data_IF_309181016502
#
_entry.id   IF_309181016502
#
_cell.length_a   1.000
_cell.length_b   1.000
_cell.length_c   1.000
_cell.angle_alpha   90.00
_cell.angle_beta   90.00
_cell.angle_gamma   90.00
#
_symmetry.space_group_name_H-M   'P 1'
#
loop_
_entity.id
_entity.type
_entity.pdbx_description
1 polymer ?
#
# COMPACT_ATOMS: atom_id res chain seq x y z
N UNK A 1 11.61 14.03 -15.10
CA UNK A 1 11.70 12.91 -15.89
C UNK A 1 11.79 12.77 -17.19
N UNK A 2 12.17 12.55 -17.73
CA UNK A 2 11.96 12.52 -19.53
C UNK A 2 11.68 10.79 -19.62
N UNK A 3 10.44 10.93 -20.56
CA UNK A 3 9.80 9.41 -20.70
C UNK A 3 9.32 8.93 -22.05
N UNK A 4 9.95 8.53 -23.04
CA UNK A 4 9.77 8.50 -24.42
C UNK A 4 8.47 8.23 -24.70
N UNK A 5 8.09 6.75 -23.81
CA UNK A 5 6.75 6.27 -23.97
C UNK A 5 6.06 7.57 -24.08
N UNK A 6 5.88 8.49 -22.88
CA UNK A 6 4.81 9.64 -23.01
C UNK A 6 5.40 11.07 -24.28
N UNK A 7 6.57 10.96 -24.26
CA UNK A 7 7.09 11.80 -25.76
C UNK A 7 6.15 11.38 -26.89
N UNK A 8 6.45 10.19 -26.98
CA UNK A 8 5.79 9.41 -28.69
C UNK A 8 4.04 9.11 -28.24
N UNK A 9 3.24 9.53 -27.30
CA UNK A 9 2.53 9.22 -26.94
C UNK A 9 1.50 7.72 -26.70
N UNK A 10 2.56 7.18 -26.87
CA UNK A 10 2.73 5.19 -26.71
C UNK A 10 2.03 5.10 -25.10
N UNK A 11 2.49 5.73 -24.48
CA UNK A 11 1.74 5.80 -22.71
C UNK A 11 1.52 7.39 -22.52
N UNK A 12 0.12 7.47 -21.80
CA UNK A 12 -0.55 8.69 -21.09
C UNK A 12 -0.72 8.67 -19.59
N UNK A 13 -0.28 7.40 -18.96
CA UNK A 13 -0.66 7.38 -17.37
C UNK A 13 -0.21 8.53 -16.54
N UNK A 14 1.29 9.00 -16.80
CA UNK A 14 1.30 9.98 -16.10
C UNK A 14 0.83 11.16 -16.23
N UNK A 15 -0.28 11.20 -16.16
CA UNK A 15 -1.28 12.82 -16.56
C UNK A 15 -0.64 13.94 -16.16
N UNK A 16 0.47 14.20 -15.50
CA UNK A 16 1.13 15.82 -14.69
C UNK A 16 2.60 15.54 -15.36
N UNK A 17 3.26 14.68 -15.76
CA UNK A 17 4.47 14.58 -16.36
C UNK A 17 4.90 15.92 -16.63
N UNK A 18 4.46 16.75 -18.00
CA UNK A 18 4.12 17.60 -18.71
C UNK A 18 4.65 19.23 -17.51
N UNK A 19 3.65 18.96 -16.25
CA UNK A 19 3.72 19.95 -14.66
C UNK A 19 5.43 20.00 -14.17
N UNK A 20 5.87 20.65 -13.90
CA UNK A 20 7.15 20.70 -12.87
C UNK A 20 6.91 20.19 -11.76
N UNK A 21 7.86 19.14 -10.96
CA UNK A 21 7.33 19.01 -9.48
C UNK A 21 6.58 20.09 -8.51
N UNK A 22 7.83 21.20 -8.49
CA UNK A 22 7.07 21.74 -7.20
C UNK A 22 5.72 22.04 -7.74
N UNK A 23 5.21 22.22 -8.96
CA UNK A 23 3.61 22.56 -9.33
C UNK A 23 2.88 21.44 -9.01
N UNK A 24 3.15 20.39 -9.62
CA UNK A 24 2.25 18.87 -8.99
C UNK A 24 2.20 18.99 -7.66
N UNK A 25 3.11 19.04 -6.68
CA UNK A 25 2.95 19.00 -5.31
C UNK A 25 2.16 20.54 -4.69
N UNK A 26 2.19 21.30 -5.47
CA UNK A 26 1.33 22.78 -4.82
C UNK A 26 0.23 22.46 -4.68
N UNK A 27 0.10 22.45 -6.26
CA UNK A 27 -1.87 21.71 -6.54
C UNK A 27 -2.12 20.76 -5.75
N UNK A 28 -1.55 19.44 -5.92
CA UNK A 28 -2.01 18.04 -5.10
C UNK A 28 -2.22 18.99 -3.39
N UNK A 29 -1.11 19.46 -2.91
CA UNK A 29 -1.24 19.96 -1.69
C UNK A 29 -2.73 20.82 -1.34
N UNK A 30 -2.78 22.17 -2.02
CA UNK A 30 -3.76 23.13 -1.86
C UNK A 30 -5.29 22.73 -2.06
N UNK A 31 -5.14 21.75 -3.40
CA UNK A 31 -6.73 20.79 -3.28
C UNK A 31 -6.85 20.08 -2.34
N UNK A 32 -6.83 19.61 -1.49
CA UNK A 32 -6.48 18.29 -0.49
C UNK A 32 -6.43 19.52 1.11
N UNK A 33 -6.05 20.49 1.23
CA UNK A 33 -6.04 20.68 1.77
C UNK A 33 -7.22 22.31 1.83
N UNK A 34 -7.79 22.63 0.77
CA UNK A 34 -9.28 23.50 0.29
C UNK A 34 -10.78 22.34 0.45
N UNK A 35 -10.41 20.71 0.11
CA UNK A 35 -11.53 19.99 0.45
C UNK A 35 -11.23 19.42 2.31
N UNK A 36 -10.76 19.63 3.08
CA UNK A 36 -10.74 19.50 4.14
C UNK A 36 -10.95 20.77 5.08
N UNK A 37 -10.80 21.48 4.56
CA UNK A 37 -11.14 23.10 5.32
C UNK A 37 -12.00 22.95 6.36
N UNK A 38 -13.47 22.48 5.95
CA UNK A 38 -14.57 22.53 6.76
C UNK A 38 -14.04 21.85 8.39
N UNK A 39 -13.33 20.67 7.81
CA UNK A 39 -12.98 19.97 9.21
C UNK A 39 -12.14 20.31 10.27
N UNK A 40 -10.91 21.34 9.64
CA UNK A 40 -9.55 21.74 10.84
C UNK A 40 -9.96 22.62 11.63
N UNK A 41 -9.56 22.46 13.06
CA UNK A 41 -9.47 22.74 14.53
C UNK A 41 -8.75 24.10 13.88
N UNK A 42 -9.11 24.95 14.76
CA UNK A 42 -8.18 26.21 15.54
C UNK A 42 -6.99 25.94 15.50
N UNK A 43 -5.68 26.90 14.87
CA UNK A 43 -4.24 26.49 14.45
C UNK A 43 -4.04 25.14 14.30
N UNK A 44 -4.58 24.83 13.25
CA UNK A 44 -4.35 23.39 12.72
C UNK A 44 -2.80 23.34 12.13
N UNK A 45 -1.96 22.47 12.29
CA UNK A 45 -0.84 22.85 11.37
C UNK A 45 -0.22 21.84 10.21
N UNK A 46 0.13 22.30 8.71
CA UNK A 46 -0.03 21.87 7.70
C UNK A 46 2.13 21.61 7.49
N UNK A 47 1.92 20.51 7.58
CA UNK A 47 3.42 20.21 7.63
C UNK A 47 4.45 19.92 6.46
N UNK A 48 5.48 20.34 5.64
CA UNK A 48 6.20 20.53 4.48
C UNK A 48 5.41 18.69 3.82
N UNK A 49 4.94 18.34 2.56
CA UNK A 49 4.72 17.50 2.03
C UNK A 49 5.55 16.30 2.48
N UNK A 50 5.46 14.86 2.40
CA UNK A 50 6.60 13.59 2.41
C UNK A 50 6.09 13.51 0.90
N UNK A 51 7.39 13.77 0.41
CA UNK A 51 8.48 13.54 -1.24
C UNK A 51 9.06 12.41 -1.05
N UNK A 52 9.41 11.86 -1.62
CA UNK A 52 10.46 10.54 -2.55
C UNK A 52 10.85 10.55 -3.95
N UNK A 53 11.72 9.90 -4.76
CA UNK A 53 11.84 9.77 -5.99
C UNK A 53 10.78 10.27 -6.85
N UNK A 54 11.13 10.77 -7.62
CA UNK A 54 10.23 11.01 -9.33
C UNK A 54 10.52 10.02 -10.08
N UNK A 55 11.59 9.44 -10.20
CA UNK A 55 11.57 7.96 -11.19
C UNK A 55 11.78 6.95 -9.89
N UNK A 56 12.27 5.65 -10.68
CA UNK A 56 12.42 4.49 -10.20
C UNK A 56 11.64 4.36 -8.60
N UNK A 57 10.53 4.84 -8.38
CA UNK A 57 9.68 4.57 -7.14
C UNK A 57 8.86 3.28 -7.25
N UNK A 58 8.21 3.13 -8.25
CA UNK A 58 7.49 1.76 -8.22
C UNK A 58 7.55 0.57 -7.99
N UNK A 59 7.63 0.52 -7.06
CA UNK A 59 7.94 -0.80 -6.31
C UNK A 59 7.33 -2.42 -7.03
N UNK A 60 6.03 -1.52 -7.18
CA UNK A 60 4.96 -2.68 -8.02
C UNK A 60 4.11 -2.60 -9.66
N UNK A 61 4.78 -3.66 -10.69
CA UNK A 61 4.76 -3.57 -12.09
C UNK A 61 3.62 -4.73 -12.15
N UNK A 62 2.44 -3.69 -12.52
CA UNK A 62 1.55 -5.36 -12.97
C UNK A 62 1.12 -4.84 -14.74
N UNK A 63 1.98 -5.72 -14.88
CA UNK A 63 1.48 -5.88 -16.89
C UNK A 63 0.65 -7.20 -17.25
N UNK A 64 -0.10 -6.25 -18.49
CA UNK A 64 -1.23 -7.33 -19.24
C UNK A 64 0.17 -7.86 -20.45
N UNK A 65 -0.26 -9.55 -20.51
CA UNK A 65 0.51 -9.91 -21.54
C UNK A 65 -0.06 -9.65 -22.91
N UNK A 66 -0.05 -9.00 -24.05
CA UNK A 66 -0.61 -8.75 -25.16
C UNK A 66 0.77 -9.61 -26.22
N UNK A 67 0.76 -9.53 -27.55
CA UNK A 67 1.59 -10.06 -28.58
C UNK A 67 0.86 -11.42 -28.92
N UNK A 68 2.22 -12.21 -28.73
CA UNK A 68 2.16 -13.35 -29.20
C UNK A 68 2.99 -14.59 -28.28
N UNK A 69 2.92 -15.72 -28.05
CA UNK A 69 3.59 -16.69 -27.65
C UNK A 69 5.06 -16.46 -28.18
N UNK A 70 5.75 -15.93 -29.58
CA UNK A 70 6.80 -16.00 -29.73
C UNK A 70 7.17 -14.80 -29.73
N UNK A 71 6.65 -13.64 -29.24
CA UNK A 71 6.55 -12.51 -29.42
C UNK A 71 6.12 -11.78 -28.24
N UNK A 72 5.96 -11.88 -26.89
CA UNK A 72 5.33 -11.58 -25.83
C UNK A 72 5.56 -9.85 -25.62
N UNK A 73 4.29 -9.03 -25.35
CA UNK A 73 4.34 -7.78 -25.21
C UNK A 73 3.99 -7.61 -23.59
N UNK A 74 4.91 -7.04 -22.79
CA UNK A 74 3.91 -6.51 -21.62
C UNK A 74 3.74 -4.99 -21.44
N UNK A 75 2.41 -5.19 -21.38
CA UNK A 75 1.46 -3.51 -21.19
C UNK A 75 1.33 -2.91 -20.59
N UNK A 76 -0.25 -2.09 -20.58
CA UNK A 76 -0.89 -1.73 -19.61
C UNK A 76 -2.12 -2.65 -19.08
N UNK A 77 -2.01 -2.72 -17.85
CA UNK A 77 -3.24 -3.49 -17.27
C UNK A 77 -4.54 -3.36 -18.07
N UNK A 78 -5.23 -4.33 -19.03
CA UNK A 78 -6.70 -4.01 -19.29
C UNK A 78 -5.98 -3.64 -20.74
N UNK A 79 -5.02 -3.46 -20.72
CA UNK A 79 -4.51 -3.53 -22.89
C UNK A 79 -3.82 -4.43 -23.41
N UNK A 80 -4.26 -5.46 -23.84
CA UNK A 80 -3.77 -6.26 -24.73
C UNK A 80 -2.91 -5.99 -25.60
N UNK A 81 -3.21 -4.79 -26.04
CA UNK A 81 -2.34 -4.55 -27.65
C UNK A 81 -1.89 -2.82 -26.93
N UNK A 82 -1.03 -2.62 -27.60
CA UNK A 82 -0.45 -1.52 -27.52
C UNK A 82 1.66 -1.63 -27.32
N UNK A 83 2.31 -1.22 -26.78
CA UNK A 83 3.72 -0.69 -26.87
C UNK A 83 4.28 -1.45 -25.67
N UNK A 84 5.30 -2.06 -25.75
CA UNK A 84 5.71 -2.57 -24.77
C UNK A 84 6.10 -2.05 -23.50
N UNK A 85 6.11 -1.82 -21.98
CA UNK A 85 6.32 -0.76 -21.46
C UNK A 85 7.52 -1.46 -20.48
N UNK A 86 8.33 -2.23 -20.32
CA UNK A 86 8.91 -2.94 -19.57
C UNK A 86 10.30 -2.27 -18.96
N UNK A 87 10.79 -1.00 -20.05
CA UNK A 87 11.61 0.22 -19.83
C UNK A 87 10.87 1.22 -19.27
N UNK A 88 10.14 1.37 -18.44
CA UNK A 88 9.12 2.22 -17.81
C UNK A 88 9.83 3.46 -17.01
N UNK A 89 10.32 4.22 -16.69
CA UNK A 89 11.38 4.89 -15.73
C UNK A 89 10.62 5.08 -14.40
N UNK A 90 9.36 4.40 -14.52
CA UNK A 90 8.74 4.29 -12.93
C UNK A 90 9.50 3.02 -12.30
N UNK A 91 10.06 2.36 -12.99
CA UNK A 91 10.34 1.05 -12.37
C UNK A 91 11.43 0.95 -11.86
N UNK A 92 11.77 0.67 -10.42
CA UNK A 92 13.30 0.28 -9.89
C UNK A 92 14.24 -0.13 -10.82
N UNK A 93 15.67 0.18 -10.35
CA UNK A 93 16.70 -0.98 -11.21
C UNK A 93 16.43 -2.35 -10.92
N UNK A 94 16.84 -2.75 -11.76
CA UNK A 94 16.67 -4.81 -12.33
C UNK A 94 15.12 -5.22 -12.50
N UNK A 95 13.82 -4.30 -12.54
CA UNK A 95 12.77 -4.61 -12.69
C UNK A 95 12.59 -4.74 -14.54
N UNK A 96 13.09 -4.26 -14.93
CA UNK A 96 13.37 -4.31 -16.84
C UNK A 96 13.49 -5.44 -16.54
N UNK A 97 14.79 -5.64 -16.49
CA UNK A 97 15.94 -7.19 -16.38
C UNK A 97 14.87 -8.45 -16.21
N UNK A 98 14.09 -8.23 -14.78
CA UNK A 98 13.23 -9.34 -14.69
C UNK A 98 11.79 -9.12 -15.13
N UNK A 99 11.95 -8.17 -15.80
CA UNK A 99 10.39 -8.29 -17.11
C UNK A 99 11.22 -9.15 -18.49
N UNK A 100 11.97 -8.27 -19.03
CA UNK A 100 12.42 -9.16 -20.27
C UNK A 100 13.04 -10.63 -19.75
N UNK A 101 13.52 -11.12 -18.83
CA UNK A 101 13.15 -12.65 -18.38
C UNK A 101 11.80 -13.52 -18.15
N UNK A 102 10.94 -12.67 -17.88
CA UNK A 102 9.68 -13.12 -17.48
C UNK A 102 9.19 -13.30 -19.60
N UNK A 103 9.53 -12.27 -20.30
CA UNK A 103 8.69 -12.17 -21.67
C UNK A 103 9.87 -13.51 -22.08
N UNK A 104 11.23 -13.48 -21.80
CA UNK A 104 11.90 -14.94 -22.46
C UNK A 104 11.40 -16.21 -21.98
N UNK A 105 11.12 -16.28 -20.79
CA UNK A 105 9.80 -17.22 -20.28
C UNK A 105 8.96 -17.94 -20.54
N UNK A 106 7.88 -16.97 -20.93
CA UNK A 106 7.20 -16.85 -21.64
C UNK A 106 6.77 -17.81 -22.92
N UNK A 107 7.77 -16.90 -24.15
CA UNK A 107 8.43 -17.15 -25.09
C UNK A 107 9.21 -18.75 -24.95
N UNK A 108 9.91 -19.09 -24.00
CA UNK A 108 9.79 -20.69 -24.54
C UNK A 108 9.27 -21.70 -24.02
N UNK A 109 8.27 -21.48 -23.06
CA UNK A 109 7.65 -21.96 -22.73
C UNK A 109 6.24 -22.19 -23.43
N UNK A 110 6.34 -20.79 -24.54
CA UNK A 110 4.69 -21.05 -25.78
C UNK A 110 3.72 -21.30 -25.23
N UNK A 111 3.69 -20.04 -24.01
CA UNK A 111 2.82 -19.43 -23.85
C UNK A 111 1.73 -18.82 -24.17
N UNK A 112 0.80 -18.80 -24.62
CA UNK A 112 -0.03 -17.97 -25.55
C UNK A 112 -0.72 -16.84 -24.76
N UNK A 113 -0.41 -15.52 -24.97
CA UNK A 113 -0.83 -14.38 -24.49
C UNK A 113 -2.61 -14.14 -24.43
N UNK A 114 -3.59 -13.99 -23.42
CA UNK A 114 -4.78 -14.03 -23.09
C UNK A 114 -5.50 -13.32 -23.89
N UNK A 115 -6.26 -13.26 -24.09
CA UNK A 115 -7.22 -12.65 -25.97
C UNK A 115 -8.51 -12.15 -24.79
N UNK A 116 -8.44 -11.53 -24.51
CA UNK A 116 -10.31 -10.90 -23.26
C UNK A 116 -11.01 -11.28 -24.23
N UNK A 117 -11.12 -10.79 -25.69
CA UNK A 117 -12.31 -10.22 -26.77
C UNK A 117 -12.75 -12.10 -27.24
N UNK A 118 -11.86 -13.02 -27.92
CA UNK A 118 -11.82 -14.06 -27.75
C UNK A 118 -11.84 -15.68 -26.54
N UNK A 119 -11.70 -14.70 -25.57
CA UNK A 119 -11.68 -15.69 -24.29
C UNK A 119 -10.53 -16.72 -24.59
N UNK A 120 -9.74 -16.63 -25.33
CA UNK A 120 -8.77 -17.84 -25.27
C UNK A 120 -7.39 -17.34 -25.40
N UNK A 121 -6.28 -18.08 -25.13
CA UNK A 121 -4.70 -18.10 -24.44
C UNK A 121 -5.01 -18.33 -22.95
N UNK A 122 -3.88 -18.15 -22.89
CA UNK A 122 -3.88 -18.73 -21.07
C UNK A 122 -3.22 -17.88 -20.11
N UNK A 123 -2.01 -16.92 -20.38
CA UNK A 123 -1.31 -15.89 -19.54
C UNK A 123 -1.90 -14.50 -19.39
N UNK A 124 -2.66 -13.94 -18.54
CA UNK A 124 -3.00 -12.65 -18.63
C UNK A 124 -2.42 -11.62 -18.03
N UNK A 125 -1.38 -11.99 -17.18
CA UNK A 125 -0.42 -10.50 -16.77
C UNK A 125 1.36 -11.24 -16.27
N UNK A 126 1.58 -10.53 -15.80
CA UNK A 126 2.83 -10.68 -15.42
C UNK A 126 2.93 -9.70 -14.18
N UNK A 127 3.18 -9.56 -13.16
CA UNK A 127 3.74 -9.00 -11.71
C UNK A 127 4.63 -8.96 -11.51
N UNK A 128 5.28 -8.02 -11.05
CA UNK A 128 6.42 -7.77 -10.44
C UNK A 128 6.24 -7.24 -9.54
N UNK A 129 6.71 -7.58 -8.19
CA UNK A 129 6.99 -6.83 -6.76
C UNK A 129 8.67 -6.76 -6.50
N UNK A 130 9.62 -5.66 -6.46
CA UNK A 130 10.57 -5.24 -5.78
C UNK A 130 11.26 -4.64 -4.53
N UNK A 131 12.03 -4.87 -3.96
CA UNK A 131 12.06 -4.73 -2.83
C UNK A 131 13.35 -3.58 -3.10
N UNK A 132 13.38 -2.23 -2.12
CA UNK A 132 14.78 -1.84 -2.19
C UNK A 132 15.79 -2.00 -2.25
N UNK A 133 16.18 -3.34 -1.48
CA UNK A 133 17.30 -4.08 -1.77
C UNK A 133 17.66 -4.84 -2.97
N UNK A 134 17.14 -4.48 -4.27
CA UNK A 134 17.04 -5.17 -5.07
C UNK A 134 16.45 -6.93 -5.50
N UNK A 135 15.43 -7.02 -4.65
CA UNK A 135 15.09 -8.51 -4.53
C UNK A 135 13.45 -9.00 -5.56
N UNK A 136 13.18 -9.64 -5.78
CA UNK A 136 11.79 -9.69 -6.23
C UNK A 136 11.09 -10.79 -6.57
N UNK A 137 9.99 -10.30 -6.40
CA UNK A 137 8.54 -11.06 -6.39
C UNK A 137 8.31 -11.14 -7.70
N UNK A 138 8.15 -12.33 -8.50
CA UNK A 138 7.40 -12.69 -9.87
C UNK A 138 6.27 -13.60 -9.63
N UNK A 139 5.50 -13.07 -10.52
CA UNK A 139 3.88 -14.01 -10.38
C UNK A 139 3.64 -13.69 -12.27
N UNK A 140 2.93 -15.03 -12.24
CA UNK A 140 2.01 -15.32 -13.88
C UNK A 140 1.00 -15.55 -13.43
N UNK A 141 0.01 -14.66 -13.98
CA UNK A 141 -1.17 -14.63 -13.83
C UNK A 141 -2.37 -15.76 -14.97
N UNK A 142 -2.53 -16.39 -14.91
CA UNK A 142 -3.03 -17.12 -15.59
C UNK A 142 -4.00 -17.33 -15.54
N UNK A 143 -4.70 -18.12 -17.04
CA UNK A 143 -6.52 -18.20 -16.93
C UNK A 143 -6.74 -19.86 -16.06
N UNK A 144 -5.63 -20.51 -16.80
CA UNK A 144 -5.81 -22.29 -15.67
C UNK A 144 -4.59 -22.80 -15.48
N UNK A 145 -4.16 -23.83 -14.98
CA UNK A 145 -3.33 -24.80 -14.57
C UNK A 145 -2.45 -25.01 -15.51
N UNK A 146 -2.88 -25.23 -17.21
CA UNK A 146 -2.23 -25.85 -18.12
C UNK A 146 -0.99 -25.29 -18.51
N UNK A 147 -0.67 -23.84 -18.54
CA UNK A 147 0.91 -23.85 -18.23
C UNK A 147 1.74 -24.21 -17.35
N UNK A 148 1.41 -24.76 -15.80
CA UNK A 148 2.67 -25.28 -14.87
C UNK A 148 3.67 -25.60 -15.60
N UNK A 149 3.25 -26.99 -15.32
CA UNK A 149 4.38 -27.95 -15.59
C UNK A 149 5.55 -27.53 -17.17
N UNK A 150 4.93 -26.51 -18.34
CA UNK A 150 5.97 -25.82 -18.91
C UNK A 150 6.69 -24.41 -18.60
N UNK A 151 6.31 -23.48 -17.44
CA UNK A 151 6.89 -22.59 -16.67
C UNK A 151 7.75 -23.46 -15.56
N UNK A 152 7.33 -24.33 -14.71
CA UNK A 152 8.55 -25.06 -13.89
C UNK A 152 9.43 -25.43 -14.86
N UNK A 153 9.35 -26.36 -16.19
CA UNK A 153 10.41 -26.92 -16.88
C UNK A 153 11.71 -25.51 -17.39
N UNK A 154 11.26 -24.59 -17.91
CA UNK A 154 11.99 -23.67 -17.81
C UNK A 154 12.53 -22.40 -17.54
N UNK A 155 12.16 -22.35 -15.74
CA UNK A 155 11.82 -21.51 -14.68
C UNK A 155 13.51 -21.74 -14.34
N UNK A 156 14.11 -22.77 -14.00
CA UNK A 156 15.28 -22.81 -13.37
C UNK A 156 16.54 -21.78 -14.55
N UNK A 157 16.53 -21.67 -15.34
CA UNK A 157 17.17 -20.54 -16.36
C UNK A 157 16.66 -19.19 -16.31
N UNK A 158 15.52 -18.84 -16.08
CA UNK A 158 15.12 -17.34 -15.18
C UNK A 158 16.02 -17.50 -14.08
N UNK A 159 15.92 -17.99 -13.05
CA UNK A 159 16.68 -18.05 -12.17
C UNK A 159 18.45 -17.83 -12.09
N UNK A 160 18.87 -18.46 -12.44
CA UNK A 160 20.08 -18.33 -13.10
C UNK A 160 20.33 -17.09 -13.67
N UNK A 161 19.70 -16.68 -14.84
CA UNK A 161 19.86 -15.50 -15.01
C UNK A 161 19.70 -14.05 -14.53
N UNK A 162 18.58 -14.16 -13.34
CA UNK A 162 17.67 -13.27 -12.58
C UNK A 162 17.94 -13.64 -10.97
N UNK A 163 19.57 -13.89 -10.57
CA UNK A 163 19.74 -13.87 -9.00
C UNK A 163 18.39 -13.03 -8.19
N UNK A 164 18.68 -12.43 -8.26
CA UNK A 164 17.70 -11.42 -8.02
C UNK A 164 16.27 -11.98 -7.36
N UNK A 165 15.63 -12.58 -8.31
CA UNK A 165 14.32 -12.86 -8.35
C UNK A 165 14.41 -14.11 -7.23
N UNK A 166 13.95 -14.01 -5.81
CA UNK A 166 13.94 -15.02 -4.72
C UNK A 166 12.59 -15.35 -4.71
N UNK A 167 11.07 -14.90 -5.31
CA UNK A 167 10.33 -16.22 -5.53
C UNK A 167 9.37 -15.70 -6.53
N UNK A 168 9.06 -16.79 -7.04
CA UNK A 168 7.79 -17.05 -8.57
C UNK A 168 7.20 -17.98 -8.06
N UNK A 169 5.73 -17.58 -8.38
CA UNK A 169 4.54 -18.11 -8.32
C UNK A 169 3.66 -17.78 -9.73
N UNK A 170 2.40 -18.61 -9.76
CA UNK A 170 1.36 -18.97 -10.56
C UNK A 170 0.11 -18.22 -10.17
N UNK A 171 -0.15 -17.54 -10.21
CA UNK A 171 -1.95 -16.88 -9.62
C UNK A 171 -2.61 -17.47 -11.14
N UNK A 172 -4.31 -18.48 -10.41
CA UNK A 172 -5.08 -18.71 -11.04
C UNK A 172 -6.53 -17.72 -11.37
N UNK A 173 -6.61 -17.23 -12.10
CA UNK A 173 -7.89 -15.90 -12.84
C UNK A 173 -8.56 -16.88 -13.59
N UNK A 174 -9.61 -17.79 -13.63
CA UNK A 174 -10.37 -18.37 -14.69
C UNK A 174 -11.32 -16.98 -14.78
N UNK A 175 -11.73 -16.32 -14.32
CA UNK A 175 -12.71 -15.42 -14.37
C UNK A 175 -12.81 -14.75 -15.78
N UNK A 176 -13.90 -13.64 -16.02
CA UNK A 176 -13.65 -13.06 -16.99
C UNK A 176 -14.17 -11.64 -16.50
N UNK A 177 -13.49 -10.83 -15.51
CA UNK A 177 -13.12 -9.73 -14.34
C UNK A 177 -12.60 -8.78 -14.99
N UNK A 178 -12.27 -7.70 -14.71
CA UNK A 178 -11.50 -6.71 -14.48
C UNK A 178 -10.50 -6.77 -13.38
N UNK A 179 -10.44 -8.11 -12.78
CA UNK A 179 -9.76 -8.17 -11.52
C UNK A 179 -8.17 -8.42 -11.99
N UNK A 180 -7.05 -7.71 -11.50
CA UNK A 180 -5.78 -8.42 -12.63
C UNK A 180 -5.62 -9.90 -11.86
N UNK A 181 -6.05 -10.11 -10.74
CA UNK A 181 -5.46 -11.75 -10.52
C UNK A 181 -6.77 -12.46 -9.78
N UNK A 182 -6.49 -14.06 -9.85
CA UNK A 182 -7.84 -14.82 -8.82
C UNK A 182 -6.87 -14.79 -7.46
N UNK A 183 -7.89 -15.93 -7.11
CA UNK A 183 -7.44 -16.20 -5.55
C UNK A 183 -6.73 -17.23 -5.55
N UNK A 184 -6.95 -18.01 -6.21
CA UNK A 184 -5.54 -19.16 -6.10
C UNK A 184 -4.22 -18.69 -6.75
N UNK A 185 -3.25 -19.08 -5.86
CA UNK A 185 -1.86 -19.25 -5.85
C UNK A 185 -0.78 -20.27 -5.35
N UNK A 186 -0.26 -20.51 -6.46
CA UNK A 186 0.54 -21.49 -6.83
C UNK A 186 1.79 -21.55 -6.46
N UNK A 187 2.72 -21.64 -5.50
CA UNK A 187 4.62 -21.60 -5.68
C UNK A 187 4.86 -22.53 -6.58
N UNK A 188 5.75 -21.50 -7.08
CA UNK A 188 6.54 -22.10 -8.05
C UNK A 188 8.13 -22.55 -7.77
N UNK A 189 8.70 -21.14 -7.27
CA UNK A 189 10.06 -21.31 -6.79
C UNK A 189 10.37 -20.27 -5.53
N UNK A 190 11.40 -20.57 -4.75
CA UNK A 190 11.56 -19.48 -3.97
C UNK A 190 11.41 -19.44 -2.23
N UNK A 191 11.09 -18.31 -1.80
CA UNK A 191 10.73 -18.19 -0.35
C UNK A 191 9.00 -17.94 0.01
N UNK A 192 8.60 -18.01 -1.25
CA UNK A 192 7.22 -17.38 -1.27
C UNK A 192 6.46 -16.26 -0.70
N UNK A 193 7.49 -15.59 0.14
CA UNK A 193 7.46 -13.91 0.40
C UNK A 193 8.59 -13.44 -0.05
N UNK A 194 8.79 -12.11 0.52
CA UNK A 194 9.28 -10.76 -0.13
C UNK A 194 9.80 -9.53 1.08
N UNK A 195 11.10 -9.85 1.23
CA UNK A 195 11.27 -9.16 2.60
C UNK A 195 11.40 -7.65 1.83
N UNK A 196 10.81 -6.17 2.71
CA UNK A 196 10.86 -5.18 1.58
C UNK A 196 10.67 -3.98 2.81
N UNK A 197 12.15 -3.68 3.24
CA UNK A 197 12.65 -2.57 4.30
C UNK A 197 12.37 -1.52 3.75
N UNK A 198 10.94 -0.97 4.76
CA UNK A 198 10.29 0.42 4.88
C UNK A 198 10.08 0.87 5.91
N UNK A 199 10.83 2.52 5.94
CA UNK A 199 11.49 3.35 6.92
C UNK A 199 12.26 2.71 7.44
N UNK A 200 11.81 2.33 8.59
CA UNK A 200 12.78 1.98 10.30
C UNK A 200 12.24 0.49 10.40
N UNK A 201 11.75 -0.37 9.62
CA UNK A 201 11.31 -1.82 9.70
C UNK A 201 11.26 -2.65 8.05
N UNK A 202 11.26 -4.12 8.32
CA UNK A 202 10.92 -5.04 7.44
C UNK A 202 9.79 -5.64 7.30
N UNK A 203 8.78 -5.16 6.11
CA UNK A 203 7.63 -6.13 5.92
C UNK A 203 8.13 -7.07 4.95
N UNK A 204 6.82 -8.15 5.11
CA UNK A 204 7.80 -9.48 4.51
C UNK A 204 6.41 -9.25 3.42
N UNK A 205 6.15 -9.13 2.95
CA UNK A 205 5.13 -9.73 1.38
C UNK A 205 5.19 -10.88 0.27
N UNK A 206 3.67 -11.17 0.78
CA UNK A 206 3.13 -12.30 0.54
C UNK A 206 2.90 -12.30 -1.47
N UNK A 207 2.44 -12.91 -2.28
CA UNK A 207 1.96 -12.59 -2.98
C UNK A 207 0.88 -11.73 -3.52
N UNK A 208 -0.04 -11.72 -2.54
CA UNK A 208 -1.57 -11.13 -2.82
C UNK A 208 -1.09 -9.86 -1.48
N UNK A 209 -0.15 -9.69 -0.83
CA UNK A 209 -0.29 -8.75 -0.33
C UNK A 209 -0.52 -7.36 -0.34
N UNK A 210 -0.92 -6.49 0.03
CA UNK A 210 -0.81 -4.92 -0.48
C UNK A 210 0.67 -4.44 -0.25
N UNK A 211 0.96 -3.93 -0.54
CA UNK A 211 2.28 -2.77 -0.52
C UNK A 211 2.06 -1.95 -1.16
N UNK A 212 2.65 -0.56 -0.45
CA UNK A 212 2.73 0.86 -1.01
C UNK A 212 3.52 0.85 -2.28
N UNK A 213 3.05 1.66 -2.77
CA UNK A 213 3.50 1.46 -4.47
C UNK A 213 4.73 2.44 -4.49
N UNK A 214 4.75 3.04 -3.53
CA UNK A 214 6.40 4.06 -3.71
C UNK A 214 7.30 3.98 -1.88
N UNK A 215 8.11 2.75 -1.84
CA UNK A 215 8.54 2.67 -0.53
C UNK A 215 8.70 3.15 0.27
N UNK A 216 9.67 4.26 -0.61
CA UNK A 216 9.99 5.61 0.39
C UNK A 216 9.25 6.23 1.20
N UNK A 217 8.19 6.65 0.30
CA UNK A 217 7.04 7.52 0.64
C UNK A 217 6.30 7.25 2.08
N UNK A 218 5.92 5.75 1.92
CA UNK A 218 5.53 4.73 2.69
C UNK A 218 6.06 4.51 4.73
N UNK A 219 7.04 4.75 3.90
CA UNK A 219 8.15 4.61 5.72
C UNK A 219 8.28 5.70 6.16
N UNK A 220 8.34 7.02 5.38
CA UNK A 220 7.82 8.28 5.70
C UNK A 220 6.62 8.26 6.24
N UNK A 221 6.04 8.01 5.42
CA UNK A 221 4.04 7.95 6.13
C UNK A 221 4.25 7.46 7.44
N UNK A 222 4.86 5.85 7.73
CA UNK A 222 4.62 5.43 8.97
C UNK A 222 5.46 6.07 10.27
N UNK A 223 6.45 6.51 9.64
CA UNK A 223 7.27 7.35 10.97
C UNK A 223 6.67 8.91 11.47
N UNK A 224 5.87 9.15 10.61
CA UNK A 224 4.85 10.60 10.91
C UNK A 224 3.99 9.77 11.34
N UNK A 225 3.11 8.97 11.77
CA UNK A 225 2.21 8.27 12.32
C UNK A 225 3.01 8.18 13.81
N UNK A 226 4.01 7.74 14.03
CA UNK A 226 5.06 7.19 15.09
C UNK A 226 5.32 8.73 15.96
N UNK A 227 5.69 9.53 15.34
CA UNK A 227 5.73 10.87 15.58
C UNK A 227 4.73 11.43 16.66
N UNK A 228 3.68 11.45 15.59
CA UNK A 228 2.70 12.08 16.23
C UNK A 228 2.14 11.59 17.57
N UNK A 229 2.24 9.82 17.80
CA UNK A 229 1.80 8.90 18.49
C UNK A 229 2.76 9.19 20.20
N UNK A 230 3.95 9.48 19.65
CA UNK A 230 4.91 10.45 20.45
C UNK A 230 4.54 11.22 21.50
N UNK A 231 4.08 12.05 20.31
CA UNK A 231 3.76 13.73 20.92
C UNK A 231 2.41 13.29 22.01
N UNK A 232 1.62 12.46 21.39
CA UNK A 232 0.29 12.24 22.20
C UNK A 232 0.40 11.55 23.59
N UNK A 233 1.43 11.00 23.20
CA UNK A 233 1.87 10.35 24.64
C UNK A 233 2.93 10.81 25.79
N UNK A 234 3.19 11.65 25.17
CA UNK A 234 4.12 13.06 26.43
C UNK A 234 5.33 12.37 26.49
N UNK A 235 5.98 13.09 28.04
CA UNK A 235 7.47 12.53 27.99
C UNK A 235 7.72 11.47 28.20
N UNK A 236 9.18 10.95 28.74
CA UNK A 236 9.60 9.24 28.62
C UNK A 236 8.97 9.04 30.08
N UNK A 237 9.28 10.38 31.12
CA UNK A 237 8.52 10.00 32.60
C UNK A 237 6.91 9.77 32.58
N UNK A 238 6.39 10.32 31.54
CA UNK A 238 4.62 9.99 31.54
C UNK A 238 4.69 8.59 31.34
N UNK A 239 5.76 8.08 30.29
CA UNK A 239 5.66 6.77 30.06
C UNK A 239 6.17 5.05 30.98
N UNK A 240 7.03 5.78 31.83
CA UNK A 240 7.50 5.00 32.56
C UNK A 240 6.48 4.10 33.94
N UNK A 241 5.97 5.66 34.06
CA UNK A 241 5.13 5.37 35.22
C UNK A 241 3.21 4.74 35.06
N UNK A 242 2.77 4.78 33.77
CA UNK A 242 1.29 5.03 33.88
C UNK A 242 1.48 3.97 32.89
N UNK A 243 0.10 2.36 32.89
CA UNK A 243 -0.30 1.89 32.01
C UNK A 243 -0.06 2.40 30.78
N UNK A 244 0.93 1.52 29.47
CA UNK A 244 1.15 2.02 28.38
C UNK A 244 0.04 1.78 27.91
N UNK A 245 0.30 3.07 26.84
CA UNK A 245 -0.65 3.43 25.73
C UNK A 245 -1.33 2.57 25.23
N UNK A 246 -2.68 1.90 25.08
CA UNK A 246 -3.18 0.97 23.79
C UNK A 246 -3.26 1.72 22.02
N UNK A 247 -3.17 1.25 21.87
CA UNK A 247 -2.87 1.50 20.32
C UNK A 247 -3.81 0.52 19.51
N UNK A 248 -4.67 1.38 18.72
CA UNK A 248 -5.38 0.02 17.71
C UNK A 248 -4.96 0.41 16.09
N UNK A 249 -4.29 -0.20 15.31
CA UNK A 249 -3.86 -0.14 13.78
C UNK A 249 -5.10 -1.01 13.33
N UNK A 250 -6.02 -0.11 12.25
CA UNK A 250 -7.71 -0.94 11.71
C UNK A 250 -7.22 -0.87 10.35
N UNK A 251 -7.00 -2.29 9.68
CA UNK A 251 -6.29 -2.02 7.97
C UNK A 251 -5.27 -1.97 8.29
N UNK A 252 -4.10 -2.61 8.94
CA UNK A 252 -3.26 -2.47 9.23
C UNK A 252 -2.15 -3.59 7.75
N UNK A 253 -2.54 -4.24 7.17
CA UNK A 253 -1.94 -4.42 6.00
C UNK A 253 -0.96 -5.50 6.75
N UNK A 254 0.23 -5.11 6.21
CA UNK A 254 1.25 -5.90 6.42
C UNK A 254 1.99 -5.59 7.85
N UNK A 255 1.34 -4.52 8.23
CA UNK A 255 1.65 -3.91 10.23
C UNK A 255 2.45 -2.44 9.99
N UNK A 256 2.43 -1.84 8.75
CA UNK A 256 3.29 -0.63 8.41
C UNK A 256 3.22 0.61 9.77
N UNK A 257 2.27 0.57 9.83
CA UNK A 257 1.96 1.85 11.79
C UNK A 257 2.30 1.68 12.45
N UNK A 258 1.31 -0.28 12.69
CA UNK A 258 1.59 -1.02 13.61
C UNK A 258 3.22 -1.14 14.31
N UNK A 259 4.19 -1.63 13.29
CA UNK A 259 5.41 -1.97 13.54
C UNK A 259 6.48 -0.62 14.14
N UNK A 260 6.10 0.46 13.14
CA UNK A 260 6.64 1.75 13.58
C UNK A 260 6.30 2.36 14.75
N UNK A 261 4.57 2.30 15.25
CA UNK A 261 4.41 2.69 16.33
C UNK A 261 5.26 1.70 17.46
N UNK A 262 4.92 0.62 18.01
CA UNK A 262 5.67 -0.63 18.91
C UNK A 262 7.41 -0.22 18.81
N UNK A 263 8.13 0.34 17.83
CA UNK A 263 9.65 0.85 17.98
C UNK A 263 9.59 1.90 18.70
N UNK A 264 8.85 3.15 18.26
CA UNK A 264 8.17 4.14 18.58
C UNK A 264 7.87 4.37 20.08
N UNK A 265 7.30 3.70 20.47
CA UNK A 265 6.63 3.63 21.78
C UNK A 265 6.64 2.16 22.46
N UNK A 266 7.61 1.49 22.91
CA UNK A 266 8.19 0.52 23.59
C UNK A 266 6.99 -0.01 24.50
N UNK A 267 6.42 0.69 25.38
CA UNK A 267 5.59 0.82 26.20
C UNK A 267 4.17 0.51 25.77
N UNK A 268 3.80 0.76 24.96
CA UNK A 268 2.63 0.49 24.25
C UNK A 268 2.32 -0.65 24.20
N UNK A 269 0.92 -0.92 24.38
CA UNK A 269 -0.31 -2.10 23.96
C UNK A 269 -0.43 -2.07 22.47
N UNK A 270 0.54 -2.53 21.30
CA UNK A 270 -0.30 -2.09 20.11
C UNK A 270 -1.16 -3.65 19.26
N UNK A 271 -2.21 -3.20 18.82
CA UNK A 271 -3.10 -4.31 17.72
C UNK A 271 -3.02 -3.94 16.78
N UNK A 272 -2.94 -4.52 15.50
CA UNK A 272 -3.21 -4.56 14.24
C UNK A 272 -3.97 -5.75 13.96
N UNK A 273 -4.89 -4.82 13.16
CA UNK A 273 -6.34 -5.86 13.03
C UNK A 273 -6.26 -5.65 11.00
N UNK A 274 -6.43 -6.55 10.52
CA UNK A 274 -6.54 -6.52 8.94
C UNK A 274 -7.84 -8.13 8.24
N UNK A 275 -8.44 -7.95 7.38
CA UNK A 275 -9.25 -9.11 6.93
C UNK A 275 -8.11 -10.34 6.48
N UNK A 276 -6.96 -9.62 5.56
CA UNK A 276 -6.27 -11.03 5.04
C UNK A 276 -4.92 -11.67 6.14
N UNK A 277 -5.58 -12.85 6.59
CA UNK A 277 -4.82 -13.61 6.41
C UNK A 277 -3.09 -13.47 6.26
N UNK A 278 -2.94 -13.62 4.95
CA UNK A 278 -1.84 -13.53 4.50
C UNK A 278 -0.94 -12.68 4.49
N UNK A 279 -1.50 -11.07 5.00
CA UNK A 279 -0.79 -9.81 5.31
C UNK A 279 -0.41 -10.07 6.74
N UNK A 280 -1.30 -10.76 7.90
CA UNK A 280 -1.08 -10.47 8.91
C UNK A 280 0.06 -11.97 9.47
N UNK A 281 0.15 -12.69 8.35
CA UNK A 281 0.82 -13.54 8.35
C UNK A 281 2.49 -12.59 8.06
N UNK A 282 2.12 -12.21 7.24
CA UNK A 282 3.47 -11.21 7.03
C UNK A 282 3.84 -9.84 8.07
N UNK A 283 2.73 -9.65 8.69
CA UNK A 283 3.03 -8.68 9.80
C UNK A 283 3.48 -9.54 11.30
N UNK A 284 3.36 -10.85 11.45
CA UNK A 284 4.01 -11.53 12.43
C UNK A 284 5.40 -11.71 12.30
N UNK A 285 5.67 -11.88 11.13
CA UNK A 285 7.34 -12.54 10.91
C UNK A 285 7.87 -10.77 11.09
N UNK A 286 6.96 -10.13 10.44
CA UNK A 286 7.87 -8.71 10.77
C UNK A 286 8.47 -7.78 12.26
N UNK A 287 7.25 -8.05 13.07
CA UNK A 287 6.76 -8.36 14.32
C UNK A 287 8.74 -9.02 14.87
N UNK A 288 8.11 -10.27 14.67
CA UNK A 288 9.06 -11.10 15.20
C UNK A 288 10.81 -11.12 14.45
N UNK A 289 10.80 -10.35 13.74
CA UNK A 289 12.13 -9.75 12.94
C UNK A 289 12.97 -8.53 13.35
N UNK A 290 11.41 -7.64 14.27
CA UNK A 290 12.10 -6.18 14.28
C UNK A 290 12.01 -6.40 16.44
N UNK A 291 11.74 -8.09 17.14
CA UNK A 291 11.79 -7.70 18.25
C UNK A 291 10.83 -7.29 18.53
N UNK A 292 9.19 -6.72 18.14
CA UNK A 292 8.20 -6.02 18.79
C UNK A 292 6.98 -6.52 18.75
N UNK A 293 6.50 -6.52 20.44
CA UNK A 293 5.28 -6.85 20.79
C UNK A 293 4.62 -6.32 20.31
N UNK A 294 3.62 -6.79 19.32
CA UNK A 294 2.44 -6.61 18.55
C UNK A 294 1.84 -7.47 18.60
N UNK A 295 0.14 -7.64 18.95
CA UNK A 295 -1.07 -8.63 18.59
C UNK A 295 -1.39 -8.18 17.07
N UNK A 296 -1.58 -8.95 16.23
CA UNK A 296 -1.93 -9.29 14.69
C UNK A 296 -2.98 -10.38 14.90
N UNK A 297 -4.08 -9.49 14.14
CA UNK A 297 -5.45 -10.39 14.15
C UNK A 297 -5.81 -9.97 12.90
N UNK A 298 -6.38 -11.73 11.80
CA UNK A 298 -7.10 -11.74 10.75
C UNK A 298 -8.31 -11.43 10.99
N UNK A 299 -9.35 -10.32 10.89
CA UNK A 299 -10.59 -10.21 11.53
C UNK A 299 -10.97 -9.01 10.43
N UNK A 300 -12.54 -8.88 10.49
CA UNK A 300 -12.45 -7.69 9.96
C UNK A 300 -12.70 -6.56 10.95
N UNK A 301 -11.76 -5.31 10.41
CA UNK A 301 -11.44 -4.33 11.26
C UNK A 301 -12.65 -3.77 12.12
N UNK A 302 -13.86 -3.37 11.76
CA UNK A 302 -14.83 -2.56 12.04
C UNK A 302 -15.59 -3.43 13.38
N UNK A 303 -15.49 -4.50 12.84
CA UNK A 303 -16.64 -5.50 13.72
C UNK A 303 -15.72 -5.98 14.94
N UNK A 304 -14.63 -6.01 14.74
CA UNK A 304 -13.41 -6.23 15.64
C UNK A 304 -13.13 -5.08 16.64
N UNK A 305 -13.20 -3.81 15.72
CA UNK A 305 -13.08 -2.64 17.19
C UNK A 305 -14.11 -2.39 17.66
N UNK A 306 -15.42 -2.53 17.42
CA UNK A 306 -16.52 -2.27 18.21
C UNK A 306 -16.93 -3.02 18.94
N UNK A 307 -16.69 -4.50 18.93
CA UNK A 307 -16.73 -5.64 19.72
C UNK A 307 -15.44 -5.50 21.08
N UNK A 308 -14.67 -5.32 20.78
CA UNK A 308 -13.26 -4.98 21.72
C UNK A 308 -13.63 -3.59 23.07
N UNK A 309 -14.31 -3.00 22.23
CA UNK A 309 -14.42 -1.41 22.70
C UNK A 309 -15.48 -1.85 23.77
N UNK A 310 -16.39 -2.96 23.51
CA UNK A 310 -16.82 -3.28 24.38
C UNK A 310 -16.65 -4.19 25.91
N UNK A 311 -15.35 -4.40 25.74
CA UNK A 311 -14.71 -5.28 27.02
C UNK A 311 -14.50 -4.84 28.04
N UNK A 312 -13.87 -4.79 29.45
CA UNK A 312 -13.42 -4.21 30.37
C UNK A 312 -12.53 -3.28 30.33
N UNK A 313 -11.95 -3.27 29.31
CA UNK A 313 -10.52 -2.78 29.20
C UNK A 313 -11.19 -1.02 28.34
N UNK A 314 -12.04 -1.60 27.73
CA UNK A 314 -12.62 0.03 26.51
C UNK A 314 -11.85 0.23 25.28
N UNK A 315 -12.45 1.35 24.79
CA UNK A 315 -11.91 1.66 23.45
C UNK A 315 -10.17 2.25 24.11
N UNK A 316 -9.75 1.97 22.58
CA UNK A 316 -7.87 2.66 22.71
C UNK A 316 -8.01 3.59 22.80
N UNK A 317 -6.41 4.27 23.26
CA UNK A 317 -6.31 5.44 23.48
C UNK A 317 -5.80 6.37 22.38
N UNK A 318 -5.29 6.07 21.48
CA UNK A 318 -5.23 6.25 19.92
C UNK A 318 -5.96 4.98 18.82
N UNK A 319 -6.33 5.66 17.94
CA UNK A 319 -6.54 4.38 16.62
C UNK A 319 -5.86 5.06 15.37
N UNK A 320 -5.27 4.34 14.40
CA UNK A 320 -4.63 4.18 13.67
C UNK A 320 -5.54 4.06 12.57
N UNK A 321 -6.06 4.39 11.27
CA UNK A 321 -6.71 3.82 10.06
C UNK A 321 -6.03 4.25 9.00
N UNK A 322 -5.65 3.03 8.17
CA UNK A 322 -5.31 3.64 7.11
C UNK A 322 -6.44 2.64 5.47
N UNK A 323 -7.89 3.16 5.45
CA UNK A 323 -8.95 2.36 4.87
C UNK A 323 -8.41 2.04 2.99
N UNK A 324 -9.37 1.34 3.02
CA UNK A 324 -9.42 1.37 1.47
C UNK A 324 -10.27 2.52 0.15
N UNK A 325 -10.00 2.63 -0.34
CA UNK A 325 -10.24 3.66 -1.26
C UNK A 325 -11.59 4.49 -1.09
N UNK A 326 -12.59 3.30 -0.63
CA UNK A 326 -14.01 3.67 0.03
C UNK A 326 -13.83 4.09 1.50
N UNK A 327 -13.29 4.74 2.52
CA UNK A 327 -13.12 4.89 3.39
C UNK A 327 -13.52 3.96 4.30
N UNK A 328 -13.74 4.46 5.67
CA UNK A 328 -14.46 3.93 7.16
C UNK A 328 -15.72 2.86 6.84
N UNK A 329 -16.23 4.04 6.11
CA UNK A 329 -17.81 3.77 6.17
C UNK A 329 -18.55 4.01 7.31
N UNK A 330 -20.28 4.17 6.86
CA UNK A 330 -20.69 4.65 8.42
C UNK A 330 -20.99 4.07 9.52
N UNK A 331 -20.55 2.67 9.60
CA UNK A 331 -20.45 1.67 10.48
C UNK A 331 -19.39 2.20 11.40
N UNK A 332 -18.19 1.89 10.87
CA UNK A 332 -16.58 2.45 11.90
C UNK A 332 -16.78 4.08 12.37
N UNK A 333 -16.84 4.78 11.20
CA UNK A 333 -16.94 6.31 11.45
C UNK A 333 -17.35 6.26 12.59
N UNK A 334 -18.88 5.87 12.37
CA UNK A 334 -19.97 6.04 13.80
C UNK A 334 -19.99 5.43 14.63
N UNK A 335 -19.08 4.50 14.76
CA UNK A 335 -18.58 4.17 16.10
C UNK A 335 -16.98 4.78 16.70
N UNK A 336 -16.31 5.18 15.44
CA UNK A 336 -15.47 6.83 16.14
C UNK A 336 -16.06 7.49 16.75
N UNK A 337 -16.85 8.31 16.26
CA UNK A 337 -17.75 9.43 17.01
C UNK A 337 -17.95 8.83 18.07
N UNK A 338 -18.62 7.87 18.36
CA UNK A 338 -19.16 8.13 20.04
C UNK A 338 -18.37 7.02 20.74
N UNK A 339 -17.42 6.51 20.43
CA UNK A 339 -16.25 5.66 21.40
C UNK A 339 -15.43 6.01 22.70
N UNK A 340 -15.84 7.63 22.32
CA UNK A 340 -14.67 8.38 23.45
C UNK A 340 -12.61 8.71 22.92
N UNK A 341 -12.68 7.86 21.95
CA UNK A 341 -11.79 8.04 21.34
C UNK A 341 -10.89 8.81 21.20
N UNK A 342 -9.64 9.90 21.68
CA UNK A 342 -9.36 10.90 22.06
C UNK A 342 -8.40 11.75 20.61
N UNK A 343 -7.62 10.99 20.15
CA UNK A 343 -6.59 11.10 18.75
C UNK A 343 -6.76 9.98 18.15
N UNK A 344 -6.88 10.66 16.74
CA UNK A 344 -7.18 9.33 15.46
C UNK A 344 -6.03 10.00 14.43
N UNK A 345 -5.31 8.74 14.29
CA UNK A 345 -4.45 8.87 13.17
C UNK A 345 -4.72 8.49 12.11
N UNK A 346 -5.27 9.09 10.77
CA UNK A 346 -5.65 8.87 9.57
C UNK A 346 -4.92 8.76 8.15
N UNK A 347 -4.60 7.81 7.73
CA UNK A 347 -3.79 7.87 5.95
C UNK A 347 -5.33 7.37 5.31
N UNK A 348 -5.22 8.61 4.34
CA UNK A 348 -6.23 8.69 2.89
C UNK A 348 -5.28 8.54 1.69
N UNK A 349 -5.97 7.19 1.48
CA UNK A 349 -5.52 7.90 -0.58
C UNK A 349 -6.67 8.18 -1.22
N UNK A 350 -7.60 8.43 -0.53
CA UNK A 350 -9.00 9.50 -1.12
C UNK A 350 -9.34 10.35 -0.24
N UNK A 351 -8.82 11.50 -0.35
CA UNK A 351 -9.70 12.64 0.36
C UNK A 351 -10.55 12.87 0.17
N UNK A 352 -11.66 12.73 -0.63
CA UNK A 352 -12.91 12.39 -0.65
C UNK A 352 -13.19 11.85 -0.21
N UNK A 353 -12.99 10.61 0.17
CA UNK A 353 -14.02 9.64 1.14
C UNK A 353 -13.63 10.25 2.62
N UNK A 354 -12.64 10.59 3.28
CA UNK A 354 -11.88 11.11 3.95
C UNK A 354 -12.92 12.16 4.56
N UNK A 355 -13.11 13.45 3.71
CA UNK A 355 -13.99 14.19 3.65
C UNK A 355 -15.38 13.69 3.97
N UNK A 356 -16.17 12.93 3.50
CA UNK A 356 -17.24 12.59 3.82
C UNK A 356 -17.31 11.38 5.19
N UNK A 357 -16.03 10.78 5.90
CA UNK A 357 -15.57 10.22 7.13
C UNK A 357 -15.98 11.50 8.25
N UNK A 358 -15.40 12.60 7.75
CA UNK A 358 -15.08 13.49 9.06
C UNK A 358 -16.18 14.34 9.45
N UNK A 359 -17.20 14.05 7.87
CA UNK A 359 -18.62 14.48 7.85
C UNK A 359 -19.43 14.17 8.94
N UNK A 360 -19.07 12.72 8.88
CA UNK A 360 -19.62 11.47 9.98
C UNK A 360 -19.10 11.84 11.52
N UNK A 361 -17.99 12.32 11.21
CA UNK A 361 -17.75 12.52 12.69
C UNK A 361 -17.01 14.27 12.96
N UNK A 362 -18.32 14.59 13.13
CA UNK A 362 -18.09 15.97 13.61
C UNK A 362 -17.40 16.57 14.89
N UNK A 363 -17.04 15.42 15.77
CA UNK A 363 -16.49 15.77 16.79
C UNK A 363 -15.09 15.43 16.95
N UNK A 364 -14.59 15.10 15.86
CA UNK A 364 -13.13 14.79 15.55
C UNK A 364 -12.52 15.57 14.87
N UNK A 365 -12.33 16.60 15.42
CA UNK A 365 -11.56 17.79 14.01
C UNK A 365 -9.90 17.27 14.04
N UNK A 366 -9.26 17.79 12.77
CA UNK A 366 -8.11 18.08 11.75
C UNK A 366 -7.29 18.84 12.68
N UNK A 367 -6.25 18.71 13.96
CA UNK A 367 -5.32 19.53 14.16
C UNK A 367 -3.66 19.65 13.80
N UNK A 368 -3.45 18.49 12.77
CA UNK A 368 -2.20 18.41 12.31
C UNK A 368 -2.37 17.69 10.83
N UNK A 369 -2.30 18.54 9.58
CA UNK A 369 -2.01 17.18 8.63
C UNK A 369 -0.49 17.39 7.66
N UNK A 370 -0.30 16.34 6.59
CA UNK A 370 0.41 16.51 5.69
C UNK A 370 0.03 15.59 4.42
N UNK A 371 0.07 16.47 3.37
CA UNK A 371 0.42 15.87 2.33
C UNK A 371 1.30 14.88 1.63
N UNK A 372 0.88 13.64 1.04
CA UNK A 372 1.67 12.60 0.39
C UNK A 372 1.74 12.10 -0.68
N UNK A 373 2.88 12.77 -1.63
CA UNK A 373 3.11 12.39 -2.84
C UNK A 373 3.31 10.78 -3.66
N UNK A 374 2.64 9.99 -3.03
CA UNK A 374 2.66 8.41 -3.43
C UNK A 374 2.59 8.03 -4.63
N UNK A 375 1.95 8.96 -5.58
CA UNK A 375 2.16 8.72 -6.81
C UNK A 375 2.90 9.96 -7.84
N UNK A 376 3.81 10.21 -7.64
CA UNK A 376 4.35 11.26 -8.57
C UNK A 376 3.89 11.06 -10.34
N UNK A 377 3.62 12.42 -10.53
CA UNK A 377 2.89 12.45 -12.14
C UNK A 377 1.67 12.19 -12.66
N UNK A 378 0.70 11.77 -11.51
CA UNK A 378 -0.35 11.66 -11.72
C UNK A 378 -1.50 12.67 -10.57
N UNK A 379 -2.68 12.65 -10.84
CA UNK A 379 -4.02 13.97 -9.89
C UNK A 379 -3.93 12.60 -9.34
N UNK A 380 -3.29 11.87 -8.42
CA UNK A 380 -3.63 11.01 -7.06
C UNK A 380 -3.29 11.69 -5.78
N UNK A 381 -3.95 12.13 -4.71
CA UNK A 381 -3.51 12.77 -3.88
C UNK A 381 -4.06 12.06 -2.80
N UNK A 382 -2.63 11.26 -1.91
CA UNK A 382 -2.49 10.91 -0.59
C UNK A 382 -2.44 11.62 1.12
N UNK A 383 -3.04 11.96 1.50
CA UNK A 383 -2.78 12.22 2.80
C UNK A 383 -2.65 11.70 4.14
N UNK A 384 -2.13 12.34 5.37
CA UNK A 384 -2.36 11.99 6.50
C UNK A 384 -2.74 13.35 7.62
N UNK A 385 -3.61 13.00 8.73
CA UNK A 385 -3.95 13.49 9.41
C UNK A 385 -4.31 13.25 10.79
N UNK A 386 -4.02 13.61 11.49
CA UNK A 386 -3.92 13.45 13.13
C UNK A 386 -5.34 14.71 13.43
N UNK A 387 -6.42 13.51 13.82
CA UNK A 387 -7.83 13.68 14.27
C UNK A 387 -7.52 14.24 15.67
N UNK A 388 -8.07 15.10 16.68
CA UNK A 388 -8.39 15.12 17.84
C UNK A 388 -9.98 15.58 17.87
N UNK A 389 -10.67 14.58 19.15
CA UNK A 389 -12.18 14.94 20.13
C UNK A 389 -11.48 16.68 20.21
N UNK A 390 -12.81 17.33 19.99
CA UNK A 390 -12.62 18.68 20.47
C UNK A 390 -13.72 18.72 21.36
N UNK A 391 -13.39 19.24 22.92
CA UNK A 391 -14.43 19.41 23.99
C UNK A 391 -15.48 20.22 23.38
N UNK A 392 -17.48 19.84 23.69
CA UNK A 392 -17.94 20.92 23.86
C UNK A 392 -17.60 22.15 24.23
N UNK A 393 -17.62 23.10 23.78
CA UNK A 393 -17.26 24.46 23.93
C UNK A 393 -15.59 24.79 23.57
N UNK A 394 -15.08 24.33 23.17
CA UNK A 394 -13.53 25.14 22.57
C UNK A 394 -13.35 25.45 21.24
N UNK A 395 -14.82 25.38 20.40
CA UNK A 395 -15.46 25.84 19.43
C UNK A 395 -14.89 27.32 19.47
N UNK A 396 -14.43 28.16 20.64
CA UNK A 396 -14.67 29.83 20.55
C UNK A 396 -13.38 30.34 20.96
N UNK A 397 -12.31 29.92 21.63
CA UNK A 397 -11.25 30.64 22.24
C UNK A 397 -10.18 30.02 20.85
N UNK A 398 -10.05 31.80 20.28
CA UNK A 398 -9.53 32.53 19.56
C UNK A 398 -8.54 32.15 18.37
#
# INVERSE_FOLDING_TARGET
MRCHHFDSGACRSCTLLDLPRPRQLARGRERVEQLLAPHLASGTIWSEPIVGAEQGFRARGKMAVGGTAQAPLLTLPGQSAGTDLCDCPLYPDGVEEVLEGAKALIRRAQIPPYDVARRRGEIKNVLVTSSPDGEHLLRFVLRSTAALERLREHLPRLLEAHPSVVSVSANIHPEHTTRVEGEEEIPLAGAGRLAVRTGDVTLYSRPQSFLQTHTEVAGALYRQGAEWAREIAGTQEDQETGPGLRIWDLYCGLGGFALHLARALPAARVTGVEVSAQAIDGAREGAEAAGADVRFLAADATAWAIEEATGPAGPPDIVVVNPPRRGLGPELAGWLERSGVRDVLYSSCNPASLADDLAAMPSLRIVAGRYVDMFPHTEHAEVIVRLRRIAPGEEGLS
#
